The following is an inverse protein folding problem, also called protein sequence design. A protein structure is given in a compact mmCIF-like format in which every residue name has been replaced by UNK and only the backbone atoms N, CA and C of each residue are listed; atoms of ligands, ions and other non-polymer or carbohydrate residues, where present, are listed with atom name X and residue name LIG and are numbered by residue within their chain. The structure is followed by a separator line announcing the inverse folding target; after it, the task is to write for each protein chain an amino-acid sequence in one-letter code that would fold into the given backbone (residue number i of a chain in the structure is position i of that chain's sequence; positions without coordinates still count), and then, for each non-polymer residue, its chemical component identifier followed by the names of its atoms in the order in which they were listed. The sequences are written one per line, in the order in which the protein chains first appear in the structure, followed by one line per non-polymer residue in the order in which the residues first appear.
data_IF_883056455793
#
_entry.id   IF_883056455793
#
_cell.length_a   1.000
_cell.length_b   1.000
_cell.length_c   1.000
_cell.angle_alpha   90.00
_cell.angle_beta   90.00
_cell.angle_gamma   90.00
#
_symmetry.space_group_name_H-M   'P 1'
#
loop_
_entity.id
_entity.type
_entity.pdbx_description
1 polymer ?
#
# COMPACT_ATOMS: atom_id res chain seq x y z
N UNK A 1 4.15 -5.20 16.14
CA UNK A 1 3.10 -5.53 16.93
C UNK A 1 3.48 -6.33 18.20
N UNK A 2 2.93 -6.21 19.31
CA UNK A 2 3.74 -6.72 20.73
C UNK A 2 2.19 -7.85 20.84
N UNK A 3 1.91 -9.32 20.63
CA UNK A 3 1.34 -10.21 21.53
C UNK A 3 1.60 -10.34 23.13
N UNK A 4 0.73 -9.89 24.21
CA UNK A 4 0.71 -10.25 25.40
C UNK A 4 0.47 -11.23 25.85
N UNK A 5 0.97 -12.50 26.36
CA UNK A 5 0.00 -13.55 27.14
C UNK A 5 0.15 -13.14 28.87
N UNK A 6 -1.31 -13.59 29.31
CA UNK A 6 -1.26 -12.85 30.66
C UNK A 6 -1.92 -13.84 31.46
N UNK A 7 -1.75 -14.30 32.52
CA UNK A 7 -2.67 -15.10 33.62
C UNK A 7 -3.58 -14.09 34.49
N UNK A 8 -3.10 -12.78 34.39
CA UNK A 8 -3.79 -12.39 35.65
C UNK A 8 -4.65 -11.43 34.49
N UNK A 9 -6.45 -11.57 35.38
CA UNK A 9 -7.34 -11.27 35.32
C UNK A 9 -7.35 -10.04 35.76
N UNK A 10 -6.81 -8.78 35.61
CA UNK A 10 -6.60 -7.33 36.44
C UNK A 10 -7.23 -6.77 35.25
N UNK A 11 -8.01 -5.57 35.49
CA UNK A 11 -8.29 -4.08 34.25
C UNK A 11 -7.18 -3.49 34.26
N UNK A 12 -6.12 -3.33 35.19
CA UNK A 12 -4.82 -2.58 34.87
C UNK A 12 -4.10 -3.43 33.93
N UNK A 13 -4.44 -4.52 33.32
CA UNK A 13 -3.31 -4.67 32.38
C UNK A 13 -4.08 -4.00 31.02
N UNK A 14 -5.46 -4.09 31.06
CA UNK A 14 -6.43 -3.46 29.78
C UNK A 14 -5.53 -1.95 30.08
N UNK A 15 -5.62 -1.25 30.88
CA UNK A 15 -5.52 0.11 30.92
C UNK A 15 -3.91 0.23 30.80
N UNK A 16 -2.99 -0.91 30.93
CA UNK A 16 -1.64 -0.26 30.39
C UNK A 16 -1.25 -0.97 28.72
N UNK A 17 -1.99 -1.42 27.89
CA UNK A 17 -2.01 -2.03 26.75
C UNK A 17 -2.94 -0.98 26.19
N UNK A 18 -3.72 0.00 26.21
CA UNK A 18 -3.94 1.18 25.82
C UNK A 18 -3.22 1.89 25.28
N UNK A 19 -1.81 2.14 25.67
CA UNK A 19 -0.78 2.97 25.69
C UNK A 19 0.21 2.36 24.59
N UNK A 20 0.21 1.16 24.40
CA UNK A 20 1.42 0.16 23.57
C UNK A 20 0.73 -0.64 22.30
N UNK A 21 -0.28 -0.66 21.24
CA UNK A 21 -0.67 -1.25 20.38
C UNK A 21 -1.14 -2.61 20.50
N UNK A 22 -1.53 -2.76 21.36
CA UNK A 22 -1.85 -4.14 21.78
C UNK A 22 -3.07 -5.07 21.12
N UNK A 23 -2.98 -5.93 20.34
CA UNK A 23 -4.38 -6.29 19.69
C UNK A 23 -4.66 -7.27 19.85
N UNK A 24 -4.47 -8.18 20.88
CA UNK A 24 -4.94 -9.37 21.76
C UNK A 24 -5.11 -9.17 23.01
N UNK A 25 -5.13 -9.44 24.14
CA UNK A 25 -5.16 -10.17 25.11
C UNK A 25 -5.52 -11.63 25.82
N UNK A 26 -5.23 -12.52 25.98
CA UNK A 26 -6.22 -13.53 26.24
C UNK A 26 -5.85 -14.71 27.56
N UNK A 27 -6.99 -14.87 28.18
CA UNK A 27 -6.70 -15.21 29.85
C UNK A 27 -6.95 -17.22 29.50
N UNK A 28 -6.19 -17.71 30.95
CA UNK A 28 -6.58 -18.93 31.11
C UNK A 28 -7.41 -19.44 31.38
N UNK A 29 -8.04 -20.80 30.90
CA UNK A 29 -7.15 -22.22 30.25
C UNK A 29 -7.52 -22.10 28.90
N UNK A 30 -5.98 -22.02 28.39
CA UNK A 30 -5.96 -21.37 26.80
C UNK A 30 -6.52 -22.85 26.20
N UNK A 31 -7.38 -22.22 25.04
CA UNK A 31 -7.52 -22.69 24.09
C UNK A 31 -6.54 -22.61 22.66
N UNK A 32 -5.41 -23.22 23.02
CA UNK A 32 -4.45 -22.87 21.43
C UNK A 32 -5.25 -22.42 20.03
N UNK A 33 -6.52 -23.53 19.79
CA UNK A 33 -7.32 -23.25 18.50
C UNK A 33 -7.99 -21.95 18.30
N UNK A 34 -8.30 -21.57 19.46
CA UNK A 34 -8.85 -20.03 19.31
C UNK A 34 -7.62 -19.17 19.53
N UNK A 35 -6.46 -19.48 19.99
CA UNK A 35 -5.74 -18.54 19.88
C UNK A 35 -5.01 -18.01 18.38
N UNK A 36 -4.81 -19.76 18.35
CA UNK A 36 -4.13 -19.09 16.57
C UNK A 36 -5.28 -19.13 15.81
N UNK A 37 -6.56 -19.36 15.60
CA UNK A 37 -7.62 -18.61 14.76
C UNK A 37 -7.76 -16.86 15.40
N UNK A 38 -7.56 -16.30 16.37
CA UNK A 38 -7.47 -14.91 16.76
C UNK A 38 -6.07 -14.51 15.81
N UNK A 39 -4.92 -14.83 16.24
CA UNK A 39 -3.79 -14.55 15.10
C UNK A 39 -3.95 -14.36 13.65
N UNK A 40 -4.42 -15.08 13.17
CA UNK A 40 -4.60 -15.61 11.80
C UNK A 40 -5.97 -14.32 11.06
N UNK A 41 -6.77 -14.35 12.11
CA UNK A 41 -8.03 -13.09 11.73
C UNK A 41 -7.69 -11.98 11.76
N UNK A 42 -6.03 -11.42 13.24
CA UNK A 42 -5.85 -10.69 13.00
C UNK A 42 -4.81 -9.84 11.84
N UNK A 43 -3.91 -11.11 11.29
CA UNK A 43 -3.08 -10.76 10.81
C UNK A 43 -3.80 -10.67 9.35
N UNK A 44 -4.83 -11.83 8.88
CA UNK A 44 -5.61 -11.48 7.89
C UNK A 44 -6.41 -9.97 7.14
N UNK A 45 -7.06 -9.44 8.54
CA UNK A 45 -7.68 -8.49 8.44
C UNK A 45 -6.73 -7.02 8.03
N UNK A 46 -5.40 -6.79 8.77
CA UNK A 46 -4.19 -5.87 8.53
C UNK A 46 -4.19 -6.22 7.58
N UNK A 47 -3.98 -7.24 6.65
CA UNK A 47 -3.17 -7.50 4.95
C UNK A 47 -4.25 -7.02 4.13
N UNK A 48 -5.46 -7.34 4.47
CA UNK A 48 -6.66 -6.88 3.37
C UNK A 48 -6.89 -5.31 3.97
N UNK A 49 -6.58 -4.61 5.02
CA UNK A 49 -6.78 -3.58 4.57
C UNK A 49 -5.58 -2.55 4.14
N UNK A 50 -4.09 -3.10 4.72
CA UNK A 50 -3.06 -2.83 3.23
C UNK A 50 -3.62 -2.80 2.12
N UNK A 51 -3.55 -3.99 1.42
CA UNK A 51 -3.92 -3.92 0.45
C UNK A 51 -5.13 -3.20 -0.50
N UNK A 52 -6.11 -2.92 0.42
CA UNK A 52 -7.38 -1.77 -0.09
C UNK A 52 -6.66 -0.11 0.10
N UNK A 53 -6.16 -0.20 0.84
CA UNK A 53 -5.05 1.20 1.12
C UNK A 53 -4.17 1.38 -0.50
N UNK A 54 -3.58 0.19 -0.95
CA UNK A 54 -2.46 0.47 -2.22
C UNK A 54 -3.77 0.80 -3.06
N UNK A 55 -4.36 0.08 -3.08
CA UNK A 55 -5.65 -0.07 -4.78
C UNK A 55 -6.19 1.25 -4.72
N UNK A 56 -6.64 2.09 -3.02
CA UNK A 56 -7.14 3.39 -3.17
C UNK A 56 -6.31 4.50 -3.54
N UNK A 57 -4.91 4.51 -3.26
CA UNK A 57 -3.88 5.30 -3.44
C UNK A 57 -3.52 5.27 -5.06
N UNK A 58 -3.82 4.15 -6.07
CA UNK A 58 -3.81 4.06 -7.57
C UNK A 58 -5.05 4.48 -8.19
N UNK A 59 -6.14 4.49 -7.46
CA UNK A 59 -7.24 5.01 -7.87
C UNK A 59 -7.11 6.40 -8.06
N UNK A 60 -6.29 6.66 -6.55
CA UNK A 60 -6.53 8.50 -6.35
C UNK A 60 -5.68 9.05 -7.69
N UNK A 61 -4.00 8.48 -7.58
CA UNK A 61 -3.29 9.31 -8.60
C UNK A 61 -3.99 8.82 -10.40
N UNK A 62 -4.24 8.05 -10.70
CA UNK A 62 -4.73 7.68 -11.71
C UNK A 62 -5.80 8.64 -12.36
N UNK A 63 -6.25 9.01 -10.99
CA UNK A 63 -7.71 9.84 -11.10
C UNK A 63 -6.56 11.60 -11.48
N UNK A 64 -6.17 11.76 -10.52
CA UNK A 64 -5.23 12.87 -11.02
C UNK A 64 -4.46 12.95 -12.44
N UNK A 65 -4.00 11.96 -12.44
CA UNK A 65 -3.18 12.12 -13.93
C UNK A 65 -4.47 12.15 -14.82
N UNK A 66 -5.57 11.42 -15.03
CA UNK A 66 -6.62 11.89 -15.91
C UNK A 66 -7.14 13.16 -15.86
N UNK A 67 -7.16 13.75 -14.84
CA UNK A 67 -7.71 15.88 -14.23
C UNK A 67 -7.21 16.17 -15.09
N UNK A 68 -5.42 16.18 -15.17
CA UNK A 68 -5.22 16.89 -15.80
C UNK A 68 -4.77 16.35 -17.39
N UNK A 69 -5.10 15.37 -17.80
CA UNK A 69 -5.26 14.94 -19.15
C UNK A 69 -6.56 16.06 -19.69
N UNK A 70 -7.24 16.13 -18.89
CA UNK A 70 -9.09 16.78 -19.40
C UNK A 70 -8.67 18.30 -18.95
N UNK A 71 -7.65 19.13 -18.12
CA UNK A 71 -7.39 20.13 -18.34
C UNK A 71 -6.54 20.75 -19.57
N UNK A 72 -5.45 19.82 -20.09
CA UNK A 72 -4.92 20.27 -20.89
C UNK A 72 -6.04 20.17 -22.27
N UNK A 73 -6.53 19.38 -22.63
CA UNK A 73 -7.31 19.29 -23.72
C UNK A 73 -8.60 20.37 -23.29
N UNK A 74 -8.74 20.94 -22.83
CA UNK A 74 -9.37 22.40 -22.81
C UNK A 74 -8.42 23.37 -22.61
N UNK A 75 -7.87 23.19 -22.25
CA UNK A 75 -6.40 24.92 -22.94
C UNK A 75 -6.28 25.46 -21.48
N UNK A 76 -6.92 24.78 -20.12
CA UNK A 76 -6.63 25.34 -18.69
C UNK A 76 -5.17 24.74 -18.58
N UNK A 77 -4.15 25.54 -18.67
CA UNK A 77 -2.96 25.57 -18.23
C UNK A 77 -2.56 25.81 -16.74
N UNK A 78 -3.24 26.92 -16.41
CA UNK A 78 -3.48 27.90 -15.09
C UNK A 78 -2.69 26.58 -14.16
N UNK A 79 -2.00 27.29 -13.00
CA UNK A 79 -1.06 26.18 -12.65
C UNK A 79 -0.75 24.74 -12.88
N UNK A 80 -0.58 24.42 -13.79
CA UNK A 80 -0.18 22.95 -14.41
C UNK A 80 0.87 22.42 -13.71
N UNK A 81 1.93 23.07 -13.80
CA UNK A 81 3.54 22.69 -13.02
C UNK A 81 3.18 22.51 -11.62
N UNK A 82 2.15 23.30 -10.36
CA UNK A 82 2.09 23.17 -9.64
C UNK A 82 1.35 22.02 -9.12
N UNK A 83 0.19 21.40 -10.18
CA UNK A 83 -0.55 20.36 -10.19
C UNK A 83 0.46 18.78 -10.41
N UNK A 84 1.21 19.01 -11.35
CA UNK A 84 1.95 18.19 -11.49
C UNK A 84 3.26 18.10 -10.62
N UNK A 85 3.68 18.98 -9.97
CA UNK A 85 4.28 19.06 -8.68
C UNK A 85 3.71 18.14 -7.46
N UNK A 86 2.48 18.78 -7.23
CA UNK A 86 1.26 17.34 -6.37
C UNK A 86 1.59 16.02 -6.74
N UNK A 87 1.13 15.77 -7.93
CA UNK A 87 1.10 14.37 -8.00
C UNK A 87 2.48 13.69 -7.84
N UNK A 88 3.40 14.20 -7.97
CA UNK A 88 4.81 14.02 -7.94
C UNK A 88 4.95 13.73 -6.56
N UNK A 89 4.89 14.29 -5.46
CA UNK A 89 4.63 13.97 -4.24
C UNK A 89 3.68 13.27 -3.90
N UNK A 90 2.85 12.92 -4.23
CA UNK A 90 1.61 11.76 -3.63
C UNK A 90 2.12 10.50 -4.32
N UNK A 91 3.17 10.49 -5.75
CA UNK A 91 3.51 9.06 -5.95
C UNK A 91 4.48 8.93 -5.29
N UNK A 92 5.42 9.79 -4.73
CA UNK A 92 6.53 9.47 -3.85
C UNK A 92 6.22 9.35 -2.52
N UNK A 93 4.93 9.23 -2.04
CA UNK A 93 4.30 8.97 -0.58
C UNK A 93 3.90 8.03 -0.58
N UNK A 94 2.94 7.52 -1.66
CA UNK A 94 2.28 5.71 -2.13
C UNK A 94 4.07 5.12 -2.03
N UNK A 95 4.87 5.49 -2.86
CA UNK A 95 5.73 4.07 -2.90
C UNK A 95 6.91 4.28 -1.45
N UNK A 96 6.66 5.44 -0.80
CA UNK A 96 7.01 5.46 0.64
C UNK A 96 5.86 4.40 1.42
N UNK A 97 5.26 4.68 1.53
CA UNK A 97 3.97 3.54 1.71
C UNK A 97 4.54 2.18 1.50
N UNK A 98 4.21 1.95 0.55
CA UNK A 98 4.83 0.42 0.18
C UNK A 98 5.68 -0.03 0.32
N UNK A 99 7.28 0.64 0.22
CA UNK A 99 8.09 0.26 0.57
C UNK A 99 8.47 0.17 2.21
N UNK A 100 7.52 1.10 3.27
CA UNK A 100 7.81 0.78 5.04
C UNK A 100 7.07 -0.42 5.28
N UNK A 101 5.98 -1.03 4.30
CA UNK A 101 5.57 -2.28 4.58
C UNK A 101 6.15 -3.30 4.71
N UNK A 102 6.80 -3.38 3.17
CA UNK A 102 7.66 -4.45 2.66
C UNK A 102 9.07 -4.48 3.56
N UNK A 103 9.39 -3.22 3.73
CA UNK A 103 11.00 -3.34 4.83
C UNK A 103 10.79 -3.92 6.41
N UNK A 104 8.92 -3.44 6.78
CA UNK A 104 8.84 -4.02 8.32
C UNK A 104 8.39 -5.54 8.10
N UNK A 105 8.18 -6.36 6.67
CA UNK A 105 7.18 -7.06 6.69
C UNK A 105 8.51 -8.38 5.98
N UNK A 106 9.63 -7.69 5.69
CA UNK A 106 10.89 -8.44 4.87
C UNK A 106 10.62 -8.96 3.60
N UNK A 107 9.56 -8.17 2.64
CA UNK A 107 9.52 -8.53 1.22
C UNK A 107 10.84 -9.15 0.53
N UNK A 108 10.65 -10.06 0.19
CA UNK A 108 11.83 -10.48 -0.82
C UNK A 108 12.38 -9.76 -1.29
N UNK A 109 11.72 -8.95 -2.51
CA UNK A 109 12.33 -8.41 -3.59
C UNK A 109 12.24 -7.27 -3.06
N UNK A 110 11.82 -6.61 -1.76
CA UNK A 110 12.34 -5.02 -1.79
C UNK A 110 12.91 -4.41 -2.27
N UNK A 111 14.52 -4.38 -2.53
CA UNK A 111 16.10 -4.13 -2.89
C UNK A 111 15.22 -3.89 -4.49
N UNK A 112 15.53 -4.60 -5.26
CA UNK A 112 14.71 -4.24 -6.76
C UNK A 112 13.62 -3.67 -6.84
N UNK A 113 12.26 -3.84 -6.13
CA UNK A 113 11.53 -3.39 -6.10
C UNK A 113 11.96 -1.35 -5.38
N UNK A 114 12.39 -0.83 -4.69
CA UNK A 114 12.68 0.25 -4.60
C UNK A 114 13.68 0.93 -5.36
N UNK A 115 14.27 0.29 -6.03
CA UNK A 115 15.01 0.79 -7.28
C UNK A 115 14.17 1.22 -8.61
N UNK A 116 13.21 0.55 -8.97
CA UNK A 116 12.11 0.61 -9.83
C UNK A 116 11.54 2.20 -9.19
N UNK A 117 11.06 2.15 -7.96
CA UNK A 117 10.39 3.36 -7.30
C UNK A 117 11.19 4.53 -7.65
N UNK A 118 12.55 4.25 -7.53
CA UNK A 118 13.34 5.72 -7.64
C UNK A 118 13.68 6.13 -9.58
N UNK A 119 14.00 4.85 -10.23
CA UNK A 119 13.65 4.91 -11.77
C UNK A 119 12.21 5.61 -12.30
N UNK A 120 11.09 5.25 -11.56
CA UNK A 120 9.88 6.11 -11.72
C UNK A 120 10.17 7.35 -11.42
N UNK A 121 10.09 8.13 -10.46
CA UNK A 121 10.61 9.27 -10.14
C UNK A 121 11.65 10.29 -10.47
N UNK A 122 12.41 9.53 -10.86
CA UNK A 122 13.72 10.27 -11.62
C UNK A 122 12.96 10.49 -13.58
N UNK A 123 12.46 9.43 -13.74
CA UNK A 123 11.68 9.87 -14.79
C UNK A 123 10.38 10.68 -14.89
N UNK A 124 9.87 10.44 -13.93
CA UNK A 124 8.30 11.63 -13.62
C UNK A 124 8.85 13.13 -13.55
N UNK A 125 9.69 13.52 -13.18
CA UNK A 125 10.15 14.60 -12.46
C UNK A 125 11.07 15.20 -14.08
N UNK A 126 11.58 14.15 -14.77
CA UNK A 126 12.36 14.97 -15.96
C UNK A 126 10.70 15.17 -17.17
N UNK A 127 9.75 14.01 -16.84
CA UNK A 127 8.41 13.95 -18.02
C UNK A 127 8.11 15.56 -17.35
N UNK A 128 7.88 15.60 -16.26
CA UNK A 128 6.76 17.08 -15.49
C UNK A 128 7.69 18.13 -15.89
N UNK A 129 8.98 18.44 -16.23
CA UNK A 129 9.42 19.75 -17.17
C UNK A 129 9.55 19.96 -18.44
N UNK A 130 9.84 18.49 -18.99
CA UNK A 130 9.13 18.08 -20.26
C UNK A 130 7.71 18.91 -20.91
N UNK A 131 6.61 18.51 -20.02
CA UNK A 131 4.96 18.56 -20.30
C UNK A 131 5.09 20.26 -20.12
N UNK A 132 5.51 20.89 -19.14
CA UNK A 132 5.47 22.22 -18.66
C UNK A 132 6.09 23.11 -20.41
N UNK A 133 6.90 22.58 -21.01
CA UNK A 133 7.90 23.50 -21.89
C UNK A 133 7.29 22.68 -23.37
N UNK A 134 6.61 21.77 -23.49
CA UNK A 134 6.40 21.22 -24.42
C UNK A 134 4.89 22.21 -25.22
N UNK A 135 4.29 21.62 -26.67
CA UNK A 135 3.36 21.99 -26.99
C UNK A 135 1.85 21.29 -26.59
N UNK A 136 0.45 22.06 -26.23
CA UNK A 136 -0.20 20.95 -25.50
C UNK A 136 -0.35 19.33 -26.51
N UNK A 137 0.10 19.11 -27.61
CA UNK A 137 0.13 17.91 -28.45
C UNK A 137 0.57 16.96 -27.39
N UNK A 138 2.59 17.72 -27.52
CA UNK A 138 3.49 16.74 -26.90
C UNK A 138 3.31 16.13 -25.51
N UNK A 139 2.71 17.36 -24.62
CA UNK A 139 2.54 17.73 -23.44
C UNK A 139 0.76 16.13 -23.29
N UNK A 140 0.26 16.36 -23.86
CA UNK A 140 -0.52 14.69 -24.09
C UNK A 140 -0.13 13.95 -24.05
N UNK A 141 0.97 13.83 -25.14
CA UNK A 141 2.03 12.08 -25.25
C UNK A 141 2.77 11.88 -24.08
N UNK A 142 3.36 12.85 -23.44
CA UNK A 142 4.41 12.41 -22.08
C UNK A 142 3.12 12.58 -20.97
N UNK A 143 2.16 13.24 -20.68
CA UNK A 143 1.43 12.71 -19.88
C UNK A 143 0.86 11.10 -19.73
N UNK A 144 0.61 10.72 -20.84
CA UNK A 144 0.02 8.93 -20.96
C UNK A 144 1.46 8.61 -20.88
N UNK A 145 2.52 8.80 -21.26
CA UNK A 145 3.79 8.22 -20.51
C UNK A 145 4.22 8.11 -19.70
N UNK A 146 3.84 9.26 -18.44
CA UNK A 146 4.18 8.97 -17.46
C UNK A 146 3.08 8.39 -16.04
N UNK A 147 1.75 8.12 -16.80
CA UNK A 147 1.00 7.37 -16.29
C UNK A 147 1.38 5.90 -17.13
N UNK A 148 1.50 5.76 -17.80
CA UNK A 148 2.20 4.29 -18.41
C UNK A 148 3.74 4.38 -17.23
N UNK A 149 4.23 4.74 -17.10
CA UNK A 149 5.60 4.46 -16.44
C UNK A 149 5.46 4.47 -14.64
N UNK A 150 3.85 5.21 -14.60
CA UNK A 150 3.71 4.86 -12.64
C UNK A 150 2.79 3.98 -12.58
N UNK A 151 1.96 3.34 -13.59
CA UNK A 151 1.17 2.03 -13.05
C UNK A 151 1.39 1.03 -14.09
N UNK A 152 2.33 1.01 -15.30
CA UNK A 152 2.30 -0.18 -15.87
C UNK A 152 3.78 -1.13 -15.71
N UNK A 153 4.54 -0.61 -14.10
CA UNK A 153 5.43 -0.99 -13.20
C UNK A 153 4.94 -2.68 -13.15
N UNK A 154 5.83 -3.55 -14.07
CA UNK A 154 5.18 -4.88 -13.73
C UNK A 154 5.54 -5.52 -12.15
N UNK A 155 6.43 -4.60 -11.25
CA UNK A 155 7.02 -4.86 -10.13
C UNK A 155 5.45 -4.33 -8.75
N UNK A 156 4.69 -3.83 -9.24
CA UNK A 156 3.26 -3.62 -8.43
C UNK A 156 2.85 -5.04 -7.97
N UNK A 157 2.39 -5.40 -9.35
CA UNK A 157 1.40 -6.23 -9.62
C UNK A 157 2.27 -7.71 -8.93
N UNK A 158 3.68 -7.45 -8.85
CA UNK A 158 3.88 -8.66 -8.58
C UNK A 158 4.11 -8.32 -6.49
N UNK A 159 4.33 -7.39 -6.39
CA UNK A 159 3.97 -7.22 -5.10
C UNK A 159 2.72 -7.05 -4.42
N UNK A 160 1.80 -6.90 -4.88
CA UNK A 160 0.33 -7.09 -4.75
C UNK A 160 -0.14 -8.62 -4.47
N UNK A 161 0.51 -9.10 -5.83
CA UNK A 161 0.38 -10.48 -5.94
C UNK A 161 0.44 -11.33 -4.60
N UNK A 162 1.96 -10.94 -4.52
CA UNK A 162 2.58 -11.74 -3.05
C UNK A 162 1.43 -11.59 -2.15
N UNK A 163 0.77 -10.19 -1.93
CA UNK A 163 0.05 -9.87 -0.45
C UNK A 163 -1.31 -10.71 -0.68
N UNK A 164 -1.76 -10.58 -2.03
CA UNK A 164 -2.89 -11.68 -2.11
C UNK A 164 -2.88 -12.88 -1.91
N UNK A 165 -1.36 -13.89 -2.38
CA UNK A 165 -1.03 -14.61 -1.93
C UNK A 165 -1.07 -15.22 -0.57
N UNK A 166 -0.15 -14.44 0.35
CA UNK A 166 -0.12 -14.60 1.63
C UNK A 166 -1.51 -14.37 1.91
N UNK A 167 -2.51 -13.46 2.17
CA UNK A 167 -3.92 -13.36 2.07
C UNK A 167 -4.81 -14.71 1.98
N UNK A 168 -4.50 -14.93 0.77
CA UNK A 168 -5.30 -16.68 0.99
C UNK A 168 -4.41 -17.67 0.88
N UNK A 169 -3.44 -18.13 1.29
CA UNK A 169 -2.80 -18.74 2.48
C UNK A 169 -3.35 -18.52 4.08
N UNK A 170 -3.46 -17.45 4.37
CA UNK A 170 -3.85 -17.43 5.84
C UNK A 170 -5.58 -17.63 5.98
N UNK A 171 -6.03 -17.49 4.78
CA UNK A 171 -7.67 -17.75 4.88
C UNK A 171 -7.96 -19.42 4.62
N UNK A 172 -7.19 -19.94 3.82
CA UNK A 172 -7.40 -21.24 3.50
C UNK A 172 -7.15 -22.17 4.55
N UNK A 173 -5.95 -22.04 5.27
CA UNK A 173 -6.00 -22.72 6.57
C UNK A 173 -7.01 -22.35 7.95
N UNK A 174 -7.12 -21.69 7.75
CA UNK A 174 -8.74 -21.60 8.71
C UNK A 174 -9.95 -22.36 8.14
N UNK A 175 -10.28 -22.72 6.70
CA UNK A 175 -10.65 -23.47 6.20
C UNK A 175 -11.05 -24.89 6.14
N UNK A 176 -9.33 -25.41 5.75
CA UNK A 176 -9.06 -27.08 6.03
C UNK A 176 -8.99 -27.35 7.32
N UNK A 177 -8.97 -26.35 8.39
CA UNK A 177 -8.77 -26.57 9.74
C UNK A 177 -10.68 -26.78 10.16
N UNK A 178 -11.15 -28.03 9.78
CA UNK A 178 -12.16 -28.37 9.85
C UNK A 178 -11.78 -29.85 11.39
N UNK A 179 -11.97 -28.87 12.51
CA UNK A 179 -11.83 -29.98 14.04
C UNK A 179 -13.16 -30.24 14.20
N UNK A 180 -13.51 -31.50 13.50
CA UNK A 180 -14.51 -32.12 14.42
C UNK A 180 -14.28 -32.55 15.50
N UNK A 181 -14.92 -31.97 16.42
CA UNK A 181 -15.65 -32.22 18.04
C UNK A 181 -14.82 -33.56 18.71
#
# INVERSE_FOLDING_TARGET
PKLVLTSDSSSSIFQQTTKKNVCAAILKPYDPRRFIQEVFNCISKRLDAHIKEINRQHIQLGTQIKNITNMLNQGDTINLKNRLGTILAEIEDHFAFEEQYMSQHFYPDFVEHQKGHKQVLTNAAKLIDEICTSSPMIANQKIKQLSTDVFDVTDDKKYIGFLYDLLESLTTHLKTVDFKE
#
